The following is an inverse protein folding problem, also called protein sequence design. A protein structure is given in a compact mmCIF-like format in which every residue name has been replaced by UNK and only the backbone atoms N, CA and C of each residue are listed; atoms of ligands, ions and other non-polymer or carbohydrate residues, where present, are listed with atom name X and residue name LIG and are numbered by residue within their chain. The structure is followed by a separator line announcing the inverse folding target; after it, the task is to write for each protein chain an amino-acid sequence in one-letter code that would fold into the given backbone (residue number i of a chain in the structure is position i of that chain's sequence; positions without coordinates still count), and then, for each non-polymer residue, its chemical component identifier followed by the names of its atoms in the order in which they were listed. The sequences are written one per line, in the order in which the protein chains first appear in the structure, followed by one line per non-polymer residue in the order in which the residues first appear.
data_IF_550889689644
#
_entry.id   IF_550889689644
#
_cell.length_a   1.000
_cell.length_b   1.000
_cell.length_c   1.000
_cell.angle_alpha   90.00
_cell.angle_beta   90.00
_cell.angle_gamma   90.00
#
_symmetry.space_group_name_H-M   'P 1'
#
loop_
_entity.id
_entity.type
_entity.pdbx_description
1 polymer ?
#
# COMPACT_ATOMS: atom_id res chain seq x y z
N UNK A 1 56.58 -5.05 -46.12
CA UNK A 1 57.51 -5.30 -45.09
C UNK A 1 56.52 -5.58 -43.82
N UNK A 2 56.29 -6.55 -43.20
CA UNK A 2 57.57 -7.17 -42.15
C UNK A 2 57.36 -5.87 -40.98
N UNK A 3 56.90 -6.28 -39.70
CA UNK A 3 56.74 -7.51 -38.80
C UNK A 3 55.07 -7.03 -37.85
N UNK A 4 54.07 -7.63 -37.15
CA UNK A 4 54.59 -8.85 -36.80
C UNK A 4 55.07 -9.53 -35.23
N UNK A 5 53.99 -8.98 -34.70
CA UNK A 5 55.05 -9.56 -33.23
C UNK A 5 53.05 -9.41 -32.46
N UNK A 6 52.63 -10.44 -31.98
CA UNK A 6 52.50 -11.80 -31.25
C UNK A 6 52.68 -11.84 -30.11
N UNK A 7 51.68 -11.62 -29.23
CA UNK A 7 51.07 -12.48 -28.06
C UNK A 7 50.15 -12.55 -27.75
N UNK A 8 48.74 -13.44 -27.84
CA UNK A 8 48.99 -15.14 -27.80
C UNK A 8 49.33 -15.67 -26.59
N UNK A 9 48.80 -15.23 -25.28
CA UNK A 9 48.02 -16.40 -24.70
C UNK A 9 46.37 -16.54 -25.55
N UNK A 10 46.58 -18.03 -25.93
CA UNK A 10 45.35 -19.45 -25.44
C UNK A 10 46.07 -20.10 -24.42
N UNK A 11 44.73 -20.91 -23.94
CA UNK A 11 44.27 -21.96 -25.08
C UNK A 11 42.78 -22.30 -23.82
N UNK A 12 41.95 -22.98 -24.36
CA UNK A 12 40.79 -24.01 -24.06
C UNK A 12 40.57 -24.37 -22.55
N UNK A 13 39.37 -24.68 -21.84
CA UNK A 13 38.17 -25.67 -22.12
C UNK A 13 36.76 -24.93 -21.79
N UNK A 14 35.78 -25.22 -22.04
CA UNK A 14 34.93 -24.74 -21.45
C UNK A 14 33.34 -25.18 -21.93
N UNK A 15 33.41 -26.46 -23.05
CA UNK A 15 32.02 -27.04 -24.01
C UNK A 15 31.31 -27.82 -23.33
N UNK A 16 31.06 -27.38 -21.65
CA UNK A 16 29.82 -27.91 -20.52
C UNK A 16 29.74 -26.73 -19.34
N UNK A 17 28.19 -26.62 -19.92
CA UNK A 17 27.58 -25.89 -18.79
C UNK A 17 26.19 -25.80 -19.18
N UNK A 18 25.74 -26.11 -20.10
CA UNK A 18 24.13 -26.64 -20.21
C UNK A 18 23.79 -27.60 -19.01
N UNK A 19 22.91 -27.43 -18.22
CA UNK A 19 23.18 -28.01 -16.75
C UNK A 19 23.91 -27.17 -15.52
N UNK A 20 22.51 -26.25 -14.83
CA UNK A 20 23.18 -25.56 -13.42
C UNK A 20 22.68 -24.68 -13.03
N UNK A 21 21.41 -24.07 -13.80
CA UNK A 21 20.71 -23.76 -12.75
C UNK A 21 18.40 -24.36 -12.95
N UNK A 22 18.63 -25.30 -12.97
CA UNK A 22 17.58 -25.96 -12.06
C UNK A 22 16.93 -24.55 -10.39
N UNK A 23 16.15 -24.19 -10.57
CA UNK A 23 15.72 -23.50 -9.24
C UNK A 23 16.12 -22.06 -8.92
N UNK A 24 16.16 -21.29 -10.17
CA UNK A 24 15.69 -19.90 -9.93
C UNK A 24 14.22 -19.55 -9.67
N UNK A 25 13.37 -20.25 -9.21
CA UNK A 25 12.13 -20.25 -8.94
C UNK A 25 12.64 -19.73 -7.06
N UNK A 26 12.86 -19.02 -6.84
CA UNK A 26 13.16 -18.24 -5.78
C UNK A 26 11.93 -17.80 -5.16
N UNK A 27 11.43 -18.41 -4.18
CA UNK A 27 10.45 -18.37 -3.53
C UNK A 27 9.83 -16.94 -2.87
N UNK A 28 8.79 -15.99 -3.80
CA UNK A 28 8.50 -15.26 -3.68
C UNK A 28 7.34 -15.71 -2.45
N UNK A 29 8.31 -15.01 -1.57
CA UNK A 29 6.99 -15.18 0.20
C UNK A 29 5.59 -14.92 0.09
N UNK A 30 4.76 -15.72 -0.68
CA UNK A 30 3.47 -15.18 -0.60
C UNK A 30 2.80 -14.44 0.44
N UNK A 31 2.49 -13.00 0.45
CA UNK A 31 2.36 -12.11 1.10
C UNK A 31 0.68 -12.67 1.46
N UNK A 32 0.73 -12.96 2.76
CA UNK A 32 -0.81 -13.07 3.50
C UNK A 32 -1.99 -12.08 3.61
N UNK A 33 -3.23 -12.66 3.11
CA UNK A 33 -4.06 -11.62 2.55
C UNK A 33 -4.35 -10.46 3.88
N UNK A 34 -4.11 -10.76 5.07
CA UNK A 34 -3.68 -9.71 6.07
C UNK A 34 -2.62 -8.67 5.63
N UNK A 35 -1.70 -9.04 5.47
CA UNK A 35 -0.17 -8.35 5.41
C UNK A 35 -1.21 -7.39 3.94
N UNK A 36 -1.42 -7.80 2.77
CA UNK A 36 -1.88 -7.63 1.65
C UNK A 36 -2.83 -6.21 1.96
N UNK A 37 -3.74 -6.87 2.87
CA UNK A 37 -4.60 -5.91 2.83
C UNK A 37 -4.14 -4.29 3.77
N UNK A 38 -3.24 -4.67 4.89
CA UNK A 38 -3.04 -3.82 5.59
C UNK A 38 -1.77 -2.52 5.00
N UNK A 39 -1.33 -3.28 3.72
CA UNK A 39 -0.18 -2.62 2.64
C UNK A 39 -1.43 -1.68 1.84
N UNK A 40 -1.97 -2.15 1.44
CA UNK A 40 -3.46 -1.74 0.86
C UNK A 40 -4.24 -0.50 1.44
N UNK A 41 -4.63 -0.60 2.58
CA UNK A 41 -5.44 0.53 3.54
C UNK A 41 -4.56 1.22 3.90
N UNK A 42 -3.19 1.32 3.95
CA UNK A 42 -2.26 2.76 4.45
C UNK A 42 -1.70 2.97 3.33
N UNK A 43 -1.38 2.79 2.15
CA UNK A 43 -1.31 3.45 0.94
C UNK A 43 -2.60 4.18 0.28
N UNK A 44 -4.06 3.61 0.31
CA UNK A 44 -4.90 4.26 -0.21
C UNK A 44 -5.53 5.72 0.51
N UNK A 45 -5.05 5.55 1.86
CA UNK A 45 -5.01 6.66 2.50
C UNK A 45 -4.11 7.93 2.50
N UNK A 46 -2.65 7.27 2.26
CA UNK A 46 -1.97 8.18 1.45
C UNK A 46 -2.36 8.94 0.40
N UNK A 47 -2.57 8.21 -0.63
CA UNK A 47 -2.84 8.69 -2.08
C UNK A 47 -4.04 9.68 -2.26
N UNK A 48 -5.06 9.20 -1.53
CA UNK A 48 -6.25 9.78 -1.34
C UNK A 48 -6.28 11.10 -0.78
N UNK A 49 -5.62 11.05 0.65
CA UNK A 49 -5.14 11.94 1.35
C UNK A 49 -4.30 13.14 0.42
N UNK A 50 -2.98 12.83 -0.16
CA UNK A 50 -2.55 13.62 -1.15
C UNK A 50 -2.99 14.38 -2.44
N UNK A 51 -4.36 13.75 -3.02
CA UNK A 51 -5.19 14.08 -3.80
C UNK A 51 -6.12 15.35 -3.04
N UNK A 52 -6.92 15.48 -1.57
CA UNK A 52 -7.49 15.72 -0.91
C UNK A 52 -6.77 17.28 0.07
N UNK A 53 -5.16 16.88 -0.34
CA UNK A 53 -4.42 18.17 0.35
C UNK A 53 -3.98 18.92 -0.93
N UNK A 54 -4.03 18.27 -2.36
CA UNK A 54 -3.87 19.56 -3.52
C UNK A 54 -5.14 20.19 -3.77
N UNK A 55 -6.28 19.64 -3.23
CA UNK A 55 -7.16 20.65 -3.81
C UNK A 55 -7.64 21.46 -2.33
N UNK A 56 -7.43 21.24 -1.18
CA UNK A 56 -7.23 22.32 -0.12
C UNK A 56 -6.33 23.37 -0.61
N UNK A 57 -4.90 23.56 -0.97
CA UNK A 57 -4.27 24.25 -1.87
C UNK A 57 -4.83 25.19 -3.02
N UNK A 58 -5.62 24.15 -3.62
CA UNK A 58 -6.26 25.11 -4.75
C UNK A 58 -7.45 26.08 -4.53
N UNK A 59 -8.04 25.49 -3.67
CA UNK A 59 -9.48 26.33 -3.21
C UNK A 59 -8.31 27.80 -2.04
N UNK A 60 -7.30 27.52 -1.44
CA UNK A 60 -6.80 28.87 -0.88
C UNK A 60 -6.23 29.58 -1.49
N UNK A 61 -6.17 28.95 -2.92
CA UNK A 61 -5.64 29.86 -4.15
C UNK A 61 -6.44 30.34 -5.15
N UNK A 62 -7.81 30.12 -4.42
CA UNK A 62 -8.83 31.00 -5.33
C UNK A 62 -9.34 29.68 -6.66
N UNK A 63 -8.92 28.98 -6.70
CA UNK A 63 -8.81 27.68 -7.94
C UNK A 63 -10.10 26.73 -7.88
N UNK A 64 -11.14 26.79 -8.88
CA UNK A 64 -11.80 25.71 -8.62
C UNK A 64 -11.35 24.29 -8.96
N UNK A 65 -11.87 23.34 -8.05
CA UNK A 65 -11.54 22.15 -7.94
C UNK A 65 -12.59 20.71 -8.56
N UNK A 66 -11.99 20.32 -9.36
CA UNK A 66 -12.90 18.72 -9.26
C UNK A 66 -12.63 17.76 -8.19
N UNK A 67 -13.58 17.99 -7.25
CA UNK A 67 -13.37 16.76 -6.10
C UNK A 67 -13.60 15.56 -6.34
N UNK A 68 -13.94 14.67 -7.37
CA UNK A 68 -14.12 13.62 -7.55
C UNK A 68 -13.21 13.39 -7.95
N UNK A 69 -12.07 14.13 -9.03
CA UNK A 69 -11.36 13.93 -10.03
C UNK A 69 -9.98 13.83 -8.83
N UNK A 70 -9.71 14.91 -7.61
CA UNK A 70 -8.88 15.31 -6.75
C UNK A 70 -8.78 13.80 -5.44
N UNK A 71 -9.92 13.29 -5.35
CA UNK A 71 -10.09 12.77 -4.34
C UNK A 71 -11.46 11.90 -4.13
N UNK A 72 -12.50 11.83 -4.67
CA UNK A 72 -13.61 11.70 -4.53
C UNK A 72 -13.87 9.82 -5.73
N UNK A 73 -13.33 9.72 -6.64
CA UNK A 73 -12.38 8.75 -7.11
C UNK A 73 -11.75 7.62 -6.60
N UNK A 74 -10.54 8.01 -5.80
CA UNK A 74 -9.97 7.43 -5.22
C UNK A 74 -10.33 6.95 -3.87
N UNK A 75 -11.15 7.68 -2.90
CA UNK A 75 -12.09 7.35 -2.00
C UNK A 75 -13.20 6.33 -2.35
N UNK A 76 -13.88 5.77 -3.35
CA UNK A 76 -14.79 5.08 -4.47
C UNK A 76 -14.52 3.98 -4.81
N UNK A 77 -13.11 3.76 -5.01
CA UNK A 77 -12.68 2.96 -5.63
C UNK A 77 -11.95 1.96 -4.46
N UNK A 78 -11.16 3.14 -3.43
CA UNK A 78 -10.60 2.21 -2.64
C UNK A 78 -11.80 1.50 -1.72
N UNK A 79 -12.94 2.22 -1.27
CA UNK A 79 -13.93 1.29 -0.85
C UNK A 79 -14.55 0.23 -1.39
N UNK A 80 -14.02 0.26 -2.63
CA UNK A 80 -14.56 -1.25 -3.16
C UNK A 80 -13.84 -2.09 -3.35
N UNK A 81 -11.87 -1.95 -2.59
CA UNK A 81 -11.01 -3.12 -3.33
C UNK A 81 -10.63 -3.29 -2.04
N UNK A 82 -10.88 -2.44 -0.96
CA UNK A 82 -10.50 -2.75 0.43
C UNK A 82 -11.42 -3.45 1.29
N UNK A 83 -13.19 -3.65 0.62
CA UNK A 83 -14.23 -5.10 0.64
C UNK A 83 -13.80 -6.32 0.69
N UNK A 84 -13.19 -6.06 -0.44
CA UNK A 84 -13.15 -7.62 -1.15
C UNK A 84 -11.59 -7.93 -0.58
N UNK A 85 -10.29 -7.01 -0.05
CA UNK A 85 -9.51 -7.78 0.57
C UNK A 85 -9.49 -7.67 1.86
N UNK A 86 -10.20 -7.16 2.83
CA UNK A 86 -10.78 -7.31 3.81
C UNK A 86 -11.45 -8.87 3.92
N UNK A 87 -12.62 -9.13 3.20
CA UNK A 87 -13.35 -10.42 3.15
C UNK A 87 -12.37 -11.65 2.74
N UNK A 88 -10.63 -11.41 2.27
CA UNK A 88 -9.56 -12.42 2.39
C UNK A 88 -8.93 -12.47 3.68
N UNK A 89 -8.83 -11.14 4.16
CA UNK A 89 -7.99 -11.72 5.35
C UNK A 89 -8.58 -12.27 6.34
N UNK A 90 -10.58 -11.77 6.75
CA UNK A 90 -10.91 -12.38 7.28
C UNK A 90 -11.58 -14.06 7.23
N UNK A 91 -11.52 -14.22 6.27
CA UNK A 91 -11.09 -15.98 5.67
C UNK A 91 -9.74 -16.05 6.36
N UNK A 92 -8.80 -15.91 6.35
CA UNK A 92 -7.62 -16.68 6.84
C UNK A 92 -7.36 -16.64 8.48
N UNK A 93 -8.53 -15.42 9.00
CA UNK A 93 -8.45 -15.87 10.38
C UNK A 93 -9.96 -16.28 11.19
N UNK A 94 -10.80 -16.78 10.19
CA UNK A 94 -11.83 -17.35 10.73
C UNK A 94 -11.70 -18.78 11.72
N UNK A 95 -12.69 -18.27 12.90
CA UNK A 95 -12.16 -19.35 14.05
C UNK A 95 -11.48 -18.57 15.40
N UNK A 96 -10.99 -17.90 14.46
CA UNK A 96 -10.03 -17.00 16.00
C UNK A 96 -10.65 -15.76 16.51
N UNK A 97 -11.57 -16.09 16.92
CA UNK A 97 -13.36 -15.21 17.46
C UNK A 97 -12.44 -13.62 17.69
N UNK A 98 -11.12 -13.42 18.90
CA UNK A 98 -10.69 -12.41 18.98
C UNK A 98 -10.06 -11.49 18.26
N UNK A 99 -9.31 -12.05 16.98
CA UNK A 99 -8.43 -12.02 15.75
C UNK A 99 -9.66 -11.54 14.83
N UNK A 100 -10.70 -12.34 14.83
CA UNK A 100 -11.52 -11.83 13.62
C UNK A 100 -12.41 -10.12 13.96
N UNK A 101 -12.43 -10.19 15.68
CA UNK A 101 -13.19 -8.80 16.36
C UNK A 101 -12.48 -7.38 15.92
N UNK A 102 -10.79 -7.79 15.89
CA UNK A 102 -10.20 -6.89 16.11
C UNK A 102 -9.67 -6.50 14.54
N UNK A 103 -10.04 -7.27 13.62
CA UNK A 103 -10.15 -6.97 12.15
C UNK A 103 -10.92 -6.41 11.74
N UNK A 104 -12.49 -6.88 12.20
CA UNK A 104 -13.71 -5.77 12.41
C UNK A 104 -13.14 -4.70 12.71
N UNK A 105 -12.83 -4.52 14.18
CA UNK A 105 -12.72 -2.89 14.18
C UNK A 105 -12.05 -1.97 13.84
N UNK A 106 -10.32 -3.03 13.05
CA UNK A 106 -9.65 -1.98 12.20
C UNK A 106 -10.65 -1.62 11.15
N UNK A 107 -11.09 -2.62 10.45
CA UNK A 107 -11.53 -2.42 9.21
C UNK A 107 -12.70 -1.19 8.85
N UNK A 108 -13.63 -0.73 10.29
CA UNK A 108 -14.62 -0.31 10.05
C UNK A 108 -13.93 0.90 11.13
N UNK A 109 -12.87 1.04 11.28
CA UNK A 109 -11.74 2.36 11.35
C UNK A 109 -10.90 2.54 10.46
N UNK A 110 -10.54 1.75 9.82
CA UNK A 110 -10.47 2.91 8.47
C UNK A 110 -11.17 3.22 7.44
N UNK A 111 -12.31 2.38 7.34
CA UNK A 111 -13.52 3.12 6.01
C UNK A 111 -14.25 4.71 7.23
N UNK A 112 -13.70 4.80 8.09
CA UNK A 112 -14.03 5.90 9.13
C UNK A 112 -12.70 7.05 8.34
N UNK A 113 -11.55 6.68 8.54
CA UNK A 113 -10.27 7.57 8.06
C UNK A 113 -10.64 7.91 6.78
N UNK A 114 -11.06 6.81 5.85
CA UNK A 114 -11.05 6.78 4.54
C UNK A 114 -12.04 7.64 3.83
N UNK A 115 -13.14 7.70 5.18
CA UNK A 115 -14.38 8.54 4.58
C UNK A 115 -14.03 10.44 4.97
N UNK A 116 -13.17 10.42 6.02
CA UNK A 116 -12.39 11.35 6.83
C UNK A 116 -11.37 11.66 5.88
N UNK A 117 -10.88 11.62 4.90
CA UNK A 117 -9.92 12.14 3.84
C UNK A 117 -10.53 12.94 3.35
N UNK A 118 -11.86 13.30 2.98
CA UNK A 118 -12.69 14.50 2.47
C UNK A 118 -12.32 15.55 3.07
N UNK A 119 -11.78 16.75 2.29
CA UNK A 119 -11.63 18.07 3.63
C UNK A 119 -13.24 18.52 4.28
N UNK A 120 -13.18 18.93 5.31
CA UNK A 120 -14.08 20.01 5.86
C UNK A 120 -14.30 21.46 4.73
N UNK A 121 -15.33 21.37 4.04
CA UNK A 121 -15.73 22.99 3.68
C UNK A 121 -14.57 24.33 4.10
N UNK A 122 -14.03 24.66 3.70
CA UNK A 122 -13.23 25.83 4.08
C UNK A 122 -11.88 25.27 5.35
N UNK A 123 -12.03 24.05 5.11
CA UNK A 123 -10.72 23.85 6.43
C UNK A 123 -8.67 24.11 5.94
N UNK A 124 -8.24 24.72 6.75
CA UNK A 124 -6.78 24.76 6.59
C UNK A 124 -6.06 23.68 6.88
N UNK A 125 -4.58 23.92 6.13
CA UNK A 125 -4.02 22.58 5.64
C UNK A 125 -3.49 21.75 6.86
N UNK A 126 -3.44 22.49 7.60
CA UNK A 126 -3.27 22.60 9.35
C UNK A 126 -4.17 21.35 10.32
N UNK A 127 -5.27 21.99 10.43
CA UNK A 127 -6.46 21.02 10.51
C UNK A 127 -6.71 19.97 10.04
N UNK A 128 -6.89 20.23 8.39
CA UNK A 128 -6.71 18.42 7.70
C UNK A 128 -5.85 17.40 7.72
N UNK A 129 -4.40 18.26 8.27
CA UNK A 129 -3.23 17.00 8.64
C UNK A 129 -3.32 16.39 9.90
N UNK A 130 -3.44 17.41 10.96
CA UNK A 130 -4.23 16.97 12.14
C UNK A 130 -5.44 16.00 12.66
N UNK A 131 -6.10 16.21 11.83
CA UNK A 131 -7.12 15.08 11.98
C UNK A 131 -6.66 14.02 11.23
N UNK A 132 -6.05 13.91 9.80
CA UNK A 132 -5.49 12.70 8.97
C UNK A 132 -4.64 12.17 10.23
N UNK A 133 -3.93 13.15 11.10
CA UNK A 133 -2.78 12.23 11.93
C UNK A 133 -3.95 11.63 13.01
N UNK A 134 -4.80 11.85 13.72
CA UNK A 134 -5.36 11.48 14.88
C UNK A 134 -6.03 10.32 14.31
N UNK A 135 -6.59 9.77 12.95
CA UNK A 135 -6.97 9.01 12.14
C UNK A 135 -5.94 7.91 11.96
N UNK A 136 -4.88 8.02 11.60
CA UNK A 136 -3.63 7.21 11.43
C UNK A 136 -3.16 6.84 12.86
N UNK A 137 -3.13 7.66 13.89
CA UNK A 137 -2.76 7.03 15.27
C UNK A 137 -3.77 5.62 15.51
N UNK A 138 -5.26 6.45 15.24
CA UNK A 138 -6.22 4.86 15.49
C UNK A 138 -6.15 4.08 14.88
N UNK A 139 -5.72 3.82 13.50
CA UNK A 139 -5.74 3.11 12.13
C UNK A 139 -4.55 1.91 13.01
N UNK A 140 -3.54 2.74 13.42
CA UNK A 140 -2.11 1.98 13.84
C UNK A 140 -2.41 0.81 15.01
N UNK A 141 -3.14 1.91 16.36
CA UNK A 141 -3.80 1.38 17.42
C UNK A 141 -4.61 0.18 17.22
N UNK A 142 -5.57 0.22 16.14
CA UNK A 142 -6.42 -1.22 16.04
C UNK A 142 -5.71 -2.40 15.39
N UNK A 143 -4.18 -2.29 14.05
CA UNK A 143 -3.96 -2.72 13.75
C UNK A 143 -2.97 -3.90 14.74
N UNK A 144 -2.14 -3.05 15.74
CA UNK A 144 -2.08 -3.66 16.71
C UNK A 144 -2.32 -4.44 17.38
N UNK A 145 -3.57 -4.01 17.67
CA UNK A 145 -4.62 -4.85 18.51
C UNK A 145 -5.01 -6.10 17.71
N UNK A 146 -5.03 -6.01 16.18
CA UNK A 146 -4.98 -7.29 15.35
C UNK A 146 -3.91 -8.26 15.89
N UNK A 147 -2.60 -7.99 15.53
CA UNK A 147 -1.68 -8.44 15.56
C UNK A 147 -1.75 -9.60 17.00
N UNK A 148 -1.93 -8.81 18.16
CA UNK A 148 -1.63 -9.25 19.11
C UNK A 148 -2.71 -10.25 19.32
N UNK A 149 -3.94 -10.20 19.43
CA UNK A 149 -5.50 -11.07 19.08
C UNK A 149 -4.83 -12.60 18.10
N UNK A 150 -3.95 -12.11 16.90
CA UNK A 150 -3.77 -13.21 15.87
C UNK A 150 -2.56 -14.57 16.12
#
# INVERSE_FOLDING_TARGET
MRRLRKCLFAVIFGACAAILFPNWAQGAEKISAEQEFREFTDYNLTICGTGARRAINAWRSGRLVNEQYEFGDCIAEARVEGKKLYAAALAEVNGKAPAETALKEYFATWLTALASVKPNSYETIGAYNDRQSDFAAKIELMWNKFELEN
#
